data_IF_764048896004
#
_entry.id   IF_764048896004
#
_cell.length_a   1.000
_cell.length_b   1.000
_cell.length_c   1.000
_cell.angle_alpha   90.00
_cell.angle_beta   90.00
_cell.angle_gamma   90.00
#
_symmetry.space_group_name_H-M   'P 1'
#
loop_
_entity.id
_entity.type
_entity.pdbx_description
1 polymer ?
#
# COMPACT_ATOMS: atom_id res chain seq x y z
N UNK A 1 11.17 2.85 16.76
CA UNK A 1 10.63 3.44 15.38
C UNK A 1 10.18 2.19 15.17
N UNK A 2 10.45 1.18 15.48
CA UNK A 2 10.42 -0.34 14.91
C UNK A 2 8.61 -0.77 14.83
N UNK A 3 8.11 -0.35 16.04
CA UNK A 3 6.45 -0.23 16.43
C UNK A 3 5.56 -0.28 15.20
N UNK A 4 6.41 1.30 14.82
CA UNK A 4 5.15 2.08 13.50
C UNK A 4 5.00 1.37 12.36
N UNK A 5 6.39 0.34 12.08
CA UNK A 5 6.84 -0.30 10.55
C UNK A 5 5.89 -1.79 11.04
N UNK A 6 5.68 -2.00 12.06
CA UNK A 6 5.02 -3.36 12.20
C UNK A 6 3.48 -2.78 11.96
N UNK A 7 3.17 -2.00 12.66
CA UNK A 7 1.79 -1.46 12.15
C UNK A 7 1.18 -1.45 10.65
N UNK A 8 2.10 -0.63 10.61
CA UNK A 8 1.98 -0.56 8.87
C UNK A 8 2.02 -1.87 7.84
N UNK A 9 2.78 -2.23 8.43
CA UNK A 9 3.22 -4.31 7.58
C UNK A 9 1.90 -4.88 7.87
N UNK A 10 1.17 -4.96 8.99
CA UNK A 10 0.06 -5.57 9.82
C UNK A 10 -1.07 -4.82 8.95
N UNK A 11 -1.47 -3.45 8.82
CA UNK A 11 -2.22 -2.78 8.07
C UNK A 11 -2.31 -3.13 6.53
N UNK A 12 -1.27 -2.95 5.92
CA UNK A 12 -0.73 -3.04 4.54
C UNK A 12 -1.60 -4.66 4.22
N UNK A 13 -0.86 -5.61 5.01
CA UNK A 13 -1.20 -7.47 4.97
C UNK A 13 -2.87 -7.48 4.77
N UNK A 14 -3.10 -6.92 6.18
CA UNK A 14 -4.55 -7.33 6.85
C UNK A 14 -5.26 -6.64 6.57
N UNK A 15 -5.38 -5.45 6.39
CA UNK A 15 -6.12 -4.47 6.48
C UNK A 15 -6.69 -3.53 4.81
N UNK A 16 -5.30 -2.95 4.36
CA UNK A 16 -5.42 -2.13 3.55
C UNK A 16 -6.55 -2.92 1.80
N UNK A 17 -6.20 -4.41 1.63
CA UNK A 17 -6.73 -5.31 0.60
C UNK A 17 -8.67 -4.95 1.00
N UNK A 18 -8.53 -5.30 2.16
CA UNK A 18 -10.17 -5.77 3.04
C UNK A 18 -10.67 -4.99 3.07
N UNK A 19 -10.15 -3.93 3.47
CA UNK A 19 -10.88 -2.75 3.59
C UNK A 19 -11.27 -1.60 2.61
N UNK A 20 -10.78 -1.81 1.18
CA UNK A 20 -10.74 -1.30 -0.06
C UNK A 20 -12.36 -2.27 -0.58
N UNK A 21 -12.85 -3.03 -0.32
CA UNK A 21 -13.89 -4.08 -0.70
C UNK A 21 -14.84 -3.21 -1.18
N UNK A 22 -15.09 -2.27 -0.73
CA UNK A 22 -15.83 -1.07 -1.32
C UNK A 22 -15.25 -0.32 -2.74
N UNK A 23 -14.05 -0.39 -2.48
CA UNK A 23 -13.77 0.60 -3.53
C UNK A 23 -13.92 -0.13 -4.72
N UNK A 24 -13.71 1.04 -6.57
CA UNK A 24 -14.78 0.14 -7.59
C UNK A 24 -13.52 -0.26 -7.98
N UNK A 25 -12.33 0.11 -7.96
CA UNK A 25 -11.22 -1.00 -8.41
C UNK A 25 -10.79 -2.08 -7.57
N UNK A 26 -11.70 -2.51 -6.23
CA UNK A 26 -11.71 -4.11 -5.74
C UNK A 26 -11.92 -4.86 -6.76
N UNK A 27 -11.32 -5.92 -7.02
CA UNK A 27 -11.00 -7.33 -7.89
C UNK A 27 -11.15 -6.63 -9.43
N UNK A 28 -10.69 -4.92 -9.34
CA UNK A 28 -10.30 -4.81 -11.00
C UNK A 28 -9.12 -5.61 -11.56
N UNK A 29 -8.24 -6.87 -11.10
CA UNK A 29 -7.72 -7.86 -11.29
C UNK A 29 -8.08 -8.73 -11.97
N UNK A 30 -9.91 -8.80 -11.58
CA UNK A 30 -10.54 -10.22 -12.14
C UNK A 30 -11.69 -9.82 -13.66
N UNK A 31 -11.75 -8.66 -13.53
CA UNK A 31 -12.27 -7.68 -14.33
C UNK A 31 -11.49 -7.99 -16.00
N UNK A 32 -11.99 -8.66 -16.47
CA UNK A 32 -10.53 -9.17 -17.06
C UNK A 32 -11.10 -8.47 -18.51
N UNK A 33 -12.16 -7.94 -18.84
CA UNK A 33 -13.16 -7.11 -19.82
C UNK A 33 -12.69 -5.53 -19.50
N UNK A 34 -12.36 -4.85 -18.79
CA UNK A 34 -11.68 -3.62 -18.18
C UNK A 34 -10.44 -3.68 -17.51
N UNK A 35 -9.54 -3.04 -18.46
CA UNK A 35 -8.36 -3.06 -18.36
C UNK A 35 -8.32 -1.59 -17.78
N UNK A 36 -8.35 -1.23 -16.17
CA UNK A 36 -8.12 -0.26 -15.46
C UNK A 36 -7.52 -0.74 -14.13
N UNK A 37 -6.79 -1.66 -14.06
CA UNK A 37 -5.68 -2.10 -13.04
C UNK A 37 -5.01 -1.29 -13.71
N UNK A 38 -4.40 -0.34 -12.79
CA UNK A 38 -3.14 0.71 -12.66
C UNK A 38 -2.33 -0.20 -11.43
N UNK A 39 -2.85 -1.06 -10.72
CA UNK A 39 -1.99 -1.47 -9.53
C UNK A 39 -2.58 -1.04 -8.64
N UNK A 40 -2.45 -2.29 -7.47
CA UNK A 40 -1.83 -1.82 -6.18
C UNK A 40 -1.38 -0.99 -5.37
N UNK A 41 -1.96 0.22 -5.12
CA UNK A 41 -0.44 0.94 -4.73
C UNK A 41 -1.49 1.92 -2.86
N UNK A 42 -0.77 1.66 -2.12
CA UNK A 42 -1.23 2.50 -0.29
C UNK A 42 -0.51 3.34 -0.55
N UNK A 43 -0.88 4.68 -1.64
CA UNK A 43 -0.28 6.24 -1.46
C UNK A 43 -0.36 6.51 -0.30
N UNK A 44 -1.55 6.59 0.81
CA UNK A 44 -1.65 7.33 2.32
C UNK A 44 -0.31 6.71 3.09
N UNK A 45 -0.15 5.29 3.20
CA UNK A 45 1.20 4.83 3.91
C UNK A 45 2.48 5.51 3.08
N UNK A 46 2.76 5.86 2.36
CA UNK A 46 3.90 6.52 1.44
C UNK A 46 3.94 7.74 2.10
N UNK A 47 2.52 8.31 2.03
CA UNK A 47 2.51 9.99 2.82
C UNK A 47 3.02 10.26 4.12
N UNK A 48 2.83 8.83 4.86
CA UNK A 48 2.75 8.73 6.30
C UNK A 48 4.06 8.68 6.71
N UNK A 49 5.02 7.72 5.74
CA UNK A 49 6.43 7.54 5.80
C UNK A 49 7.27 8.56 5.77
N UNK A 50 7.01 9.33 4.89
CA UNK A 50 7.70 10.79 4.55
C UNK A 50 7.58 11.85 5.47
N UNK A 51 6.16 12.18 6.04
CA UNK A 51 6.06 12.86 7.30
C UNK A 51 6.50 12.30 8.57
N UNK A 52 6.19 11.40 8.52
CA UNK A 52 7.24 11.00 9.96
C UNK A 52 7.85 10.69 9.95
N UNK A 53 9.43 10.54 8.48
CA UNK A 53 10.51 10.20 8.42
C UNK A 53 10.98 8.86 9.19
N UNK A 54 10.33 7.80 8.85
CA UNK A 54 10.30 6.51 9.54
C UNK A 54 11.17 5.74 8.43
N UNK A 55 11.85 5.01 9.02
CA UNK A 55 12.54 4.29 8.18
C UNK A 55 12.01 3.31 7.43
N UNK A 56 11.55 3.47 6.40
CA UNK A 56 10.89 2.14 5.45
C UNK A 56 11.62 1.04 4.64
N UNK A 57 12.88 0.78 4.62
CA UNK A 57 13.38 0.28 4.46
C UNK A 57 13.00 -1.66 4.13
N UNK A 58 12.60 -2.12 5.59
CA UNK A 58 11.46 -3.41 5.34
C UNK A 58 9.89 -3.07 4.61
N UNK A 59 9.61 -1.60 4.58
CA UNK A 59 8.53 -1.73 3.60
C UNK A 59 8.47 -2.18 2.17
N UNK A 60 10.21 -2.18 1.63
CA UNK A 60 10.26 -2.36 0.27
C UNK A 60 9.45 -3.45 -0.04
N UNK A 61 9.58 -4.17 0.57
CA UNK A 61 9.14 -5.68 0.22
C UNK A 61 7.75 -5.83 -0.14
N UNK A 62 6.93 -4.99 0.86
CA UNK A 62 5.67 -5.13 0.84
C UNK A 62 4.97 -4.62 -0.50
N UNK A 63 3.93 -6.10 -0.84
CA UNK A 63 3.20 -5.89 -2.65
C UNK A 63 2.55 -4.56 -3.00
N UNK A 64 1.68 -3.74 -1.76
CA UNK A 64 1.11 -2.48 -1.95
C UNK A 64 1.86 -1.39 -2.09
N UNK A 65 3.07 -1.56 -1.16
CA UNK A 65 3.52 -0.31 -0.89
C UNK A 65 4.08 0.69 -1.98
N UNK A 66 4.37 1.57 -2.46
CA UNK A 66 4.82 2.32 -3.57
C UNK A 66 6.13 3.09 -2.70
N UNK A 67 6.83 2.26 -2.72
CA UNK A 67 8.14 2.14 -2.36
C UNK A 67 8.94 3.32 -3.07
N UNK A 68 8.96 3.05 -4.43
CA UNK A 68 9.80 3.75 -5.62
C UNK A 68 9.10 5.15 -5.35
N UNK A 69 8.29 5.51 -5.57
CA UNK A 69 7.39 7.09 -5.81
C UNK A 69 7.71 7.63 -4.51
N UNK A 70 7.49 7.25 -3.18
CA UNK A 70 8.14 8.24 -1.85
C UNK A 70 9.37 8.93 -1.99
N UNK A 71 10.41 8.08 -2.47
CA UNK A 71 11.85 8.34 -2.88
C UNK A 71 12.44 9.08 -3.78
N UNK A 72 11.36 9.64 -4.64
CA UNK A 72 11.74 10.65 -5.49
C UNK A 72 11.57 11.82 -4.54
#
# INVERSE_FOLDING_TARGET
>A
QDKSISFIKTYLNKKWYQGHRDAPWYDSHKRTQVNTYFGYWAWEVATLVKIYNIDDAELKEQQYYPYRAVRW
#
